data_IF_427488613507
#
_entry.id   IF_427488613507
#
_cell.length_a   1.000
_cell.length_b   1.000
_cell.length_c   1.000
_cell.angle_alpha   90.00
_cell.angle_beta   90.00
_cell.angle_gamma   90.00
#
_symmetry.space_group_name_H-M   'P 1'
#
loop_
_entity.id
_entity.type
_entity.pdbx_description
1 polymer ?
#
# COMPACT_ATOMS: atom_id res chain seq x y z
N UNK A 1 39.82 -10.77 -8.87
CA UNK A 1 39.59 -9.58 -8.73
C UNK A 1 37.99 -9.51 -9.02
N UNK A 2 37.69 -8.28 -7.94
CA UNK A 2 36.53 -8.17 -8.28
C UNK A 2 34.84 -8.56 -8.78
N UNK A 3 34.53 -9.28 -7.58
CA UNK A 3 33.30 -10.19 -7.45
C UNK A 3 32.11 -9.33 -6.81
N UNK A 4 32.72 -7.77 -5.88
CA UNK A 4 31.58 -7.15 -5.42
C UNK A 4 31.09 -6.31 -5.48
N UNK A 5 30.70 -5.88 -7.26
CA UNK A 5 30.38 -4.81 -7.89
C UNK A 5 29.09 -4.82 -8.08
N UNK A 6 28.15 -6.17 -7.89
CA UNK A 6 26.97 -6.13 -8.86
C UNK A 6 25.36 -6.20 -7.46
N UNK A 7 25.87 -6.59 -6.73
CA UNK A 7 24.94 -6.61 -5.63
C UNK A 7 24.52 -5.41 -4.64
N UNK A 8 24.85 -3.99 -4.96
CA UNK A 8 24.16 -2.84 -4.60
C UNK A 8 23.35 -2.07 -5.25
N UNK A 9 22.01 -2.10 -4.07
CA UNK A 9 21.09 -1.39 -5.26
C UNK A 9 21.36 -0.21 -5.64
N UNK A 10 20.54 -0.15 -6.92
CA UNK A 10 20.50 1.41 -7.63
C UNK A 10 19.36 1.89 -7.61
N UNK A 11 20.03 3.09 -7.33
CA UNK A 11 18.57 4.17 -7.13
C UNK A 11 18.60 5.43 -8.31
N UNK A 12 17.03 4.72 -8.79
CA UNK A 12 16.79 5.53 -9.87
C UNK A 12 15.25 6.70 -9.79
N UNK A 13 15.55 8.07 -9.44
CA UNK A 13 14.23 9.13 -9.32
C UNK A 13 13.28 9.19 -10.80
N UNK A 14 12.47 9.24 -10.48
CA UNK A 14 11.61 9.77 -12.23
C UNK A 14 10.25 10.42 -11.54
N UNK A 15 9.93 10.60 -12.35
CA UNK A 15 8.04 11.46 -12.16
C UNK A 15 7.33 11.10 -13.05
N UNK A 16 6.09 10.43 -12.26
CA UNK A 16 4.91 9.68 -13.22
C UNK A 16 3.77 10.45 -13.40
N UNK A 17 2.69 10.45 -13.71
CA UNK A 17 1.37 10.63 -13.63
C UNK A 17 0.27 9.66 -12.95
N UNK A 18 -0.27 9.84 -11.89
CA UNK A 18 -1.51 9.43 -11.10
C UNK A 18 -2.00 8.12 -11.73
N UNK A 19 -2.35 8.68 -13.34
CA UNK A 19 -3.01 7.83 -13.62
C UNK A 19 -2.30 6.47 -14.39
N UNK A 20 -0.73 7.13 -14.69
CA UNK A 20 0.21 5.80 -15.32
C UNK A 20 0.22 5.00 -14.15
N UNK A 21 0.45 5.62 -12.45
CA UNK A 21 0.70 4.60 -11.76
C UNK A 21 -0.93 3.30 -11.29
N UNK A 22 -2.16 4.18 -11.31
CA UNK A 22 -3.12 3.59 -11.11
C UNK A 22 -2.82 2.42 -12.56
N UNK A 23 -2.59 2.30 -13.53
CA UNK A 23 -3.09 1.42 -14.38
C UNK A 23 -1.64 0.50 -14.27
N UNK A 24 -0.56 0.74 -13.90
CA UNK A 24 0.42 -0.26 -13.18
C UNK A 24 -0.11 -0.52 -12.32
N UNK A 25 -0.68 -0.67 -11.13
CA UNK A 25 -1.03 -1.46 -10.29
C UNK A 25 -2.77 -2.58 -10.83
N UNK A 26 -3.38 -2.41 -11.78
CA UNK A 26 -4.23 -2.38 -12.68
C UNK A 26 -3.88 -3.70 -13.40
N UNK A 27 -2.42 -3.47 -14.32
CA UNK A 27 -1.83 -4.59 -14.49
C UNK A 27 -0.95 -5.39 -14.16
N UNK A 28 -0.86 -5.21 -12.89
CA UNK A 28 0.29 -6.19 -12.19
C UNK A 28 1.19 -5.64 -12.14
N UNK A 29 1.90 -4.55 -12.51
CA UNK A 29 2.92 -4.13 -12.64
C UNK A 29 3.61 -3.48 -11.77
N UNK A 30 3.05 -3.00 -10.87
CA UNK A 30 3.02 -2.54 -9.41
C UNK A 30 1.90 -3.46 -8.60
N UNK A 31 2.98 -4.09 -7.58
CA UNK A 31 2.30 -4.99 -6.60
C UNK A 31 2.56 -4.56 -5.41
N UNK A 32 1.28 -5.08 -4.17
CA UNK A 32 2.00 -5.04 -3.08
C UNK A 32 2.07 -6.44 -2.80
N UNK A 33 3.42 -5.91 -1.85
CA UNK A 33 4.25 -7.23 -0.78
C UNK A 33 3.00 -7.84 -0.02
N UNK A 34 2.71 -9.21 0.39
CA UNK A 34 2.12 -9.89 1.41
C UNK A 34 2.47 -9.01 2.83
N UNK A 35 3.96 -9.04 3.03
CA UNK A 35 4.36 -8.49 4.22
C UNK A 35 4.17 -6.84 4.39
N UNK A 36 3.39 -6.20 3.97
CA UNK A 36 3.23 -4.57 3.97
C UNK A 36 2.14 -4.98 5.13
N UNK A 37 1.87 -3.68 5.65
CA UNK A 37 0.97 -3.41 6.67
C UNK A 37 -0.30 -3.56 5.95
N UNK A 38 -1.92 -4.31 6.83
CA UNK A 38 -2.79 -3.49 6.29
C UNK A 38 -3.26 -2.14 6.23
N UNK A 39 -4.10 -1.74 5.57
CA UNK A 39 -4.54 -0.55 4.83
C UNK A 39 -5.05 -0.04 5.97
N UNK A 40 -4.66 1.41 6.46
CA UNK A 40 -5.08 1.90 7.83
C UNK A 40 -6.07 3.10 7.35
N UNK A 41 -5.55 3.69 6.50
CA UNK A 41 -6.47 5.24 6.25
C UNK A 41 -8.28 4.94 6.40
N UNK A 42 -8.39 6.07 7.32
CA UNK A 42 -10.07 6.58 7.54
C UNK A 42 -9.91 7.83 6.48
N UNK A 43 -11.82 7.79 6.40
CA UNK A 43 -12.58 8.71 5.11
C UNK A 43 -11.46 10.10 5.12
N UNK A 44 -11.24 10.57 6.43
CA UNK A 44 -10.65 11.63 6.45
C UNK A 44 -9.31 11.64 5.76
N UNK A 45 -8.24 11.12 5.54
CA UNK A 45 -7.00 10.48 5.37
C UNK A 45 -7.30 10.62 3.75
N UNK A 46 -7.92 10.13 3.28
CA UNK A 46 -8.56 10.13 1.88
C UNK A 46 -8.64 11.36 1.47
N UNK A 47 -9.72 12.02 2.11
CA UNK A 47 -10.10 13.44 1.74
C UNK A 47 -8.72 14.46 1.62
N UNK A 48 -7.97 14.31 2.54
CA UNK A 48 -7.26 15.01 2.88
C UNK A 48 -5.90 14.97 2.09
N UNK A 49 -5.68 13.51 1.46
CA UNK A 49 -4.56 13.55 0.15
C UNK A 49 -5.19 14.23 -0.78
N UNK A 50 -6.85 13.62 -1.69
CA UNK A 50 -7.11 14.51 -2.60
C UNK A 50 -7.53 16.21 -2.46
N UNK A 51 -7.67 16.41 -1.20
CA UNK A 51 -7.29 17.99 -1.24
C UNK A 51 -5.71 18.35 -1.19
N UNK A 52 -5.04 17.71 -0.73
CA UNK A 52 -3.73 18.22 -1.27
C UNK A 52 -3.31 17.99 -2.65
N UNK A 53 -3.58 17.19 -3.82
CA UNK A 53 -3.48 16.89 -4.97
C UNK A 53 -4.41 17.99 -5.37
N UNK A 54 -5.63 18.60 -5.33
CA UNK A 54 -6.32 19.80 -5.67
C UNK A 54 -5.60 20.70 -5.32
N UNK A 55 -4.91 20.92 -4.69
CA UNK A 55 -4.05 22.57 -4.18
C UNK A 55 -3.02 22.06 -4.65
N UNK A 56 -2.44 21.39 -5.18
CA UNK A 56 -0.90 20.89 -5.81
C UNK A 56 0.06 20.97 -4.86
N UNK A 57 -0.36 20.18 -3.51
CA UNK A 57 0.47 20.57 -2.75
C UNK A 57 1.61 18.80 -2.73
N UNK A 58 2.82 19.07 -2.74
CA UNK A 58 3.30 17.76 -2.36
C UNK A 58 2.89 16.68 -1.47
N UNK A 59 2.48 15.34 -2.26
CA UNK A 59 2.27 14.42 -1.12
C UNK A 59 2.80 13.15 -1.14
N UNK A 60 4.21 13.42 -1.40
CA UNK A 60 5.78 12.20 -1.00
C UNK A 60 5.72 11.69 -2.14
N UNK A 61 6.95 10.83 -2.18
CA UNK A 61 7.07 9.89 -2.77
C UNK A 61 6.76 8.64 -3.38
N UNK A 62 6.78 8.04 -4.10
CA UNK A 62 6.82 6.30 -3.71
C UNK A 62 7.88 5.22 -3.98
N UNK A 63 8.45 4.34 -3.13
CA UNK A 63 9.75 3.66 -3.51
C UNK A 63 9.11 2.24 -4.08
N UNK A 64 9.59 2.05 -4.95
CA UNK A 64 9.48 0.33 -5.68
C UNK A 64 10.60 0.00 -5.57
N UNK A 65 10.55 -1.41 -5.93
CA UNK A 65 11.74 -2.51 -6.05
C UNK A 65 11.72 -3.24 -7.15
N UNK A 66 12.54 -3.84 -7.81
CA UNK A 66 12.22 -4.33 -8.70
C UNK A 66 12.17 -6.26 -8.31
N UNK A 67 12.32 -6.54 -7.19
CA UNK A 67 12.25 -7.66 -6.54
C UNK A 67 13.72 -8.25 -6.21
N UNK A 68 14.80 -7.60 -7.50
CA UNK A 68 16.18 -8.16 -6.95
C UNK A 68 16.07 -9.55 -7.94
N UNK A 69 15.35 -10.06 -9.22
CA UNK A 69 15.19 -11.07 -9.75
C UNK A 69 14.49 -12.46 -9.08
N UNK A 70 14.01 -12.43 -8.01
CA UNK A 70 13.16 -13.06 -7.26
C UNK A 70 11.66 -12.30 -6.91
N UNK A 71 10.66 -13.76 -7.49
CA UNK A 71 9.39 -13.62 -6.84
C UNK A 71 8.66 -13.37 -5.86
N UNK A 72 8.32 -12.17 -4.90
CA UNK A 72 7.86 -11.65 -4.17
C UNK A 72 6.40 -12.33 -4.11
N UNK A 73 6.04 -12.53 -3.21
CA UNK A 73 4.48 -12.99 -2.84
C UNK A 73 3.70 -11.62 -2.59
N UNK A 74 2.54 -11.41 -3.50
CA UNK A 74 1.61 -10.28 -3.58
C UNK A 74 0.39 -10.25 -3.13
N UNK A 75 -0.24 -9.33 -2.86
CA UNK A 75 -1.51 -9.10 -2.71
C UNK A 75 -2.64 -9.02 -4.10
N UNK A 76 -3.40 -10.33 -4.23
CA UNK A 76 -3.52 -9.81 -5.68
C UNK A 76 -4.88 -9.73 -5.72
N UNK A 77 -5.40 -9.32 -4.63
CA UNK A 77 -6.69 -7.90 -4.88
C UNK A 77 -6.68 -6.73 -3.68
N UNK A 78 -6.47 -5.52 -4.64
CA UNK A 78 -7.01 -3.98 -3.52
C UNK A 78 -8.07 -3.27 -3.43
N UNK A 79 -8.61 -3.40 -2.73
CA UNK A 79 -10.31 -2.96 -2.31
C UNK A 79 -11.38 -3.86 -2.78
N UNK A 80 -10.94 -5.36 -2.85
CA UNK A 80 -11.93 -6.23 -3.23
C UNK A 80 -11.56 -6.68 -5.41
N UNK A 81 -10.60 -5.48 -5.74
CA UNK A 81 -10.88 -5.63 -7.16
C UNK A 81 -9.52 -6.35 -7.58
N UNK A 82 -9.39 -7.64 -8.09
CA UNK A 82 -8.26 -8.37 -8.74
C UNK A 82 -6.95 -7.62 -9.89
N UNK A 83 -6.30 -7.61 -9.60
CA UNK A 83 -5.31 -6.68 -9.89
C UNK A 83 -4.68 -7.78 -11.30
N UNK A 84 -4.37 -7.01 -12.41
CA UNK A 84 -3.62 -8.27 -13.16
C UNK A 84 -2.69 -8.92 -12.86
N UNK A 85 -2.37 -10.36 -13.65
CA UNK A 85 -0.99 -10.49 -13.77
C UNK A 85 -0.12 -10.07 -14.52
N UNK A 86 1.00 -9.60 -14.76
CA UNK A 86 2.27 -8.68 -15.18
C UNK A 86 2.78 -10.19 -16.02
N UNK A 87 2.45 -10.03 -17.28
CA UNK A 87 4.06 -10.92 -17.83
C UNK A 87 5.18 -10.28 -18.23
N UNK A 88 6.08 -10.23 -16.94
CA UNK A 88 7.21 -9.20 -17.36
C UNK A 88 7.55 -8.91 -15.72
N UNK A 89 8.39 -7.75 -15.88
CA UNK A 89 9.44 -7.60 -14.60
C UNK A 89 7.74 -6.49 -13.83
N UNK A 90 8.36 -6.91 -12.46
CA UNK A 90 7.04 -6.48 -11.53
C UNK A 90 7.96 -5.55 -10.52
N UNK A 91 7.05 -4.55 -10.36
CA UNK A 91 7.63 -3.76 -9.20
C UNK A 91 6.77 -3.89 -7.91
N UNK A 92 7.60 -4.08 -6.93
CA UNK A 92 7.10 -4.17 -5.26
C UNK A 92 6.95 -2.93 -4.79
N UNK A 93 5.77 -2.18 -4.03
CA UNK A 93 5.87 -1.34 -3.52
C UNK A 93 5.92 -1.01 -2.28
N UNK A 94 7.44 -0.59 -1.87
CA UNK A 94 7.84 -0.65 -0.67
C UNK A 94 7.48 0.24 0.24
N UNK A 95 7.70 1.55 -0.10
CA UNK A 95 6.88 2.70 0.43
C UNK A 95 5.79 3.71 -0.82
N UNK A 96 4.56 3.89 0.18
CA UNK A 96 3.77 5.06 -0.50
C UNK A 96 2.45 3.80 -0.31
N UNK A 97 2.23 2.74 -0.01
CA UNK A 97 1.37 1.78 0.51
C UNK A 97 -0.02 2.32 0.41
N UNK A 98 -0.11 2.96 1.41
CA UNK A 98 -1.79 3.61 1.71
C UNK A 98 -2.18 4.82 0.69
N UNK A 99 -1.05 5.33 0.51
CA UNK A 99 -1.80 6.63 -0.84
C UNK A 99 -1.90 5.93 -2.19
N UNK A 100 -0.95 4.62 -2.56
CA UNK A 100 -1.01 4.19 -3.90
C UNK A 100 -2.71 3.57 -3.71
N UNK A 101 -2.97 2.52 -2.78
CA UNK A 101 -4.17 1.55 -2.09
C UNK A 101 -5.77 3.01 -2.45
N UNK A 102 -5.21 4.24 -2.14
CA UNK A 102 -6.53 5.23 -2.11
C UNK A 102 -6.41 5.97 -3.31
N UNK A 103 -5.44 5.85 -3.80
CA UNK A 103 -5.50 6.24 -5.30
C UNK A 103 -5.82 5.29 -6.32
N UNK A 104 -5.97 4.21 -6.25
CA UNK A 104 -6.14 2.93 -7.34
C UNK A 104 -7.89 2.75 -6.60
N UNK A 105 -8.03 3.06 -5.67
CA UNK A 105 -9.34 2.66 -4.80
C UNK A 105 -10.52 3.54 -5.04
N UNK A 106 -10.11 4.78 -5.08
CA UNK A 106 -11.09 6.01 -5.19
C UNK A 106 -10.51 6.31 -7.49
N UNK A 107 -10.07 6.31 -7.78
CA UNK A 107 -10.41 5.91 -9.04
C UNK A 107 -10.67 4.95 -10.12
N UNK A 108 -10.97 3.66 -9.69
CA UNK A 108 -10.60 2.49 -10.62
C UNK A 108 -12.15 2.30 -10.41
N UNK A 109 -13.11 1.43 -11.03
CA UNK A 109 -13.95 1.07 -11.57
C UNK A 109 -14.12 -0.56 -10.60
N UNK A 110 -15.80 -1.01 -10.03
CA UNK A 110 -15.44 -1.66 -9.56
C UNK A 110 -14.93 -2.26 -8.45
N UNK A 111 -14.80 -1.45 -8.02
CA UNK A 111 -13.77 -1.24 -6.30
C UNK A 111 -15.32 -2.09 -5.69
N UNK A 112 -15.05 -3.16 -4.86
CA UNK A 112 -15.77 -3.81 -3.88
C UNK A 112 -16.26 -2.19 -2.79
N UNK A 113 -17.20 -1.86 -2.10
CA UNK A 113 -16.62 -0.72 -1.11
C UNK A 113 -18.04 -0.99 -0.31
N UNK A 114 -18.47 -2.17 0.69
CA UNK A 114 -19.58 -2.56 1.48
C UNK A 114 -19.46 -0.86 2.42
N UNK A 115 -18.62 -0.13 2.43
CA UNK A 115 -19.06 0.35 3.07
C UNK A 115 -18.54 1.80 2.92
N UNK A 116 -18.95 2.29 1.41
CA UNK A 116 -18.69 3.32 0.96
C UNK A 116 -17.23 4.34 1.47
N UNK A 117 -16.22 3.86 1.40
CA UNK A 117 -14.99 4.14 2.14
C UNK A 117 -14.23 4.84 0.97
N UNK A 118 -14.04 4.70 -0.02
CA UNK A 118 -14.09 4.67 -1.87
C UNK A 118 -14.73 5.36 -2.40
N UNK A 119 -16.30 5.69 -2.65
CA UNK A 119 -16.79 6.53 -2.42
C UNK A 119 -16.55 7.89 -2.21
N UNK A 120 -16.06 8.40 -3.19
CA UNK A 120 -15.45 10.25 -2.94
C UNK A 120 -16.09 10.95 -3.73
N UNK A 121 -16.63 11.97 -3.39
CA UNK A 121 -17.58 12.72 -4.66
C UNK A 121 -16.42 14.08 -3.95
N UNK A 122 -16.95 15.58 -5.13
CA UNK A 122 -16.59 16.85 -4.77
C UNK A 122 -17.33 17.67 -4.86
N UNK A 123 -17.88 18.10 -4.41
CA UNK A 123 -18.83 19.36 -4.08
C UNK A 123 -18.60 20.41 -4.75
N UNK A 124 -18.93 20.45 -6.19
CA UNK A 124 -18.66 21.60 -7.17
C UNK A 124 -18.87 23.02 -6.36
N UNK A 125 -19.87 23.28 -5.51
CA UNK A 125 -20.22 24.44 -4.53
C UNK A 125 -19.25 24.73 -3.65
N UNK A 126 -19.24 23.93 -2.82
CA UNK A 126 -18.11 24.59 -1.96
C UNK A 126 -16.52 24.13 -2.10
N UNK A 127 -16.22 23.72 -3.12
CA UNK A 127 -14.88 22.88 -3.63
C UNK A 127 -14.15 21.86 -2.36
N UNK A 128 -15.28 20.97 -2.21
CA UNK A 128 -14.66 20.12 -0.61
C UNK A 128 -14.80 18.89 -1.25
N UNK A 129 -13.74 18.10 -0.85
CA UNK A 129 -14.17 16.44 -0.62
C UNK A 129 -14.76 15.80 -0.07
N UNK A 130 -16.11 14.87 -0.73
CA UNK A 130 -16.60 14.56 0.86
C UNK A 130 -17.53 12.84 0.79
N UNK A 131 -17.54 11.70 1.47
CA UNK A 131 -17.67 10.78 1.47
C UNK A 131 -19.21 10.35 1.29
N UNK A 132 -20.02 11.80 1.13
CA UNK A 132 -21.47 11.81 1.40
C UNK A 132 -21.82 12.85 0.97
N UNK A 133 -22.98 12.96 0.02
CA UNK A 133 -23.99 13.45 -1.02
C UNK A 133 -25.03 14.41 0.23
N UNK A 134 -25.16 15.03 -0.16
CA UNK A 134 -26.27 15.95 1.16
C UNK A 134 -28.02 15.37 -0.15
N UNK A 135 -28.61 15.06 0.79
CA UNK A 135 -29.91 14.86 0.40
C UNK A 135 -30.93 15.66 -0.02
N UNK A 136 -30.78 17.22 0.64
CA UNK A 136 -31.19 17.89 0.52
C UNK A 136 -30.58 18.85 -1.26
N UNK A 137 -29.59 18.79 -1.31
CA UNK A 137 -28.68 19.35 -2.64
C UNK A 137 -29.02 18.62 -3.97
N UNK A 138 -28.79 19.32 -4.91
CA UNK A 138 -28.79 18.50 -6.21
C UNK A 138 -27.55 17.66 -6.26
N UNK A 139 -28.31 16.25 -6.46
CA UNK A 139 -26.90 15.44 -6.86
C UNK A 139 -25.77 16.22 -7.78
N UNK A 140 -26.61 17.41 -8.91
CA UNK A 140 -25.39 17.57 -9.84
C UNK A 140 -24.72 18.65 -9.47
N UNK A 141 -24.50 18.85 -8.25
CA UNK A 141 -23.80 19.97 -7.88
C UNK A 141 -22.55 18.79 -7.53
N UNK A 142 -22.45 17.37 -7.06
CA UNK A 142 -21.27 16.33 -6.75
C UNK A 142 -20.81 15.96 -7.74
N UNK A 143 -19.38 15.93 -8.33
CA UNK A 143 -18.75 14.89 -9.26
C UNK A 143 -17.93 14.12 -8.29
N UNK A 144 -18.43 12.49 -9.09
CA UNK A 144 -17.52 11.54 -8.22
C UNK A 144 -15.87 11.14 -9.05
N UNK A 145 -15.61 11.10 -7.81
CA UNK A 145 -14.11 10.94 -8.50
C UNK A 145 -13.43 9.86 -9.08
N UNK A 146 -14.47 8.88 -9.23
CA UNK A 146 -13.72 7.56 -9.97
C UNK A 146 -14.17 7.80 -11.41
N UNK A 147 -15.38 8.31 -11.93
CA UNK A 147 -15.48 9.05 -13.09
C UNK A 147 -14.30 10.28 -14.10
N UNK A 148 -13.38 10.70 -13.10
CA UNK A 148 -12.83 11.52 -13.49
C UNK A 148 -11.82 10.74 -14.63
N UNK A 149 -11.17 9.07 -14.11
CA UNK A 149 -10.14 8.84 -14.64
C UNK A 149 -10.57 8.35 -16.27
N UNK A 150 -11.61 7.93 -16.63
CA UNK A 150 -11.93 7.85 -17.78
C UNK A 150 -12.93 8.79 -19.05
N UNK A 151 -12.10 8.98 -19.95
CA UNK A 151 -12.93 10.30 -20.69
C UNK A 151 -14.50 10.47 -20.67
N UNK A 152 -14.90 8.77 -20.96
CA UNK A 152 -16.18 8.45 -21.40
C UNK A 152 -17.23 8.95 -20.34
N UNK A 153 -16.94 8.01 -19.12
CA UNK A 153 -17.13 8.44 -17.44
C UNK A 153 -17.42 10.06 -17.47
N UNK A 154 -16.51 10.49 -17.70
CA UNK A 154 -16.22 12.38 -17.10
C UNK A 154 -17.38 12.95 -17.90
N UNK A 155 -17.31 12.49 -19.58
CA UNK A 155 -18.05 12.97 -20.14
C UNK A 155 -19.70 12.88 -19.83
N UNK A 156 -20.44 11.97 -19.06
CA UNK A 156 -21.53 11.37 -18.53
C UNK A 156 -21.68 12.01 -17.16
N UNK A 157 -20.76 12.18 -16.40
CA UNK A 157 -20.50 13.12 -15.42
C UNK A 157 -21.00 14.84 -15.60
N UNK A 158 -20.77 15.12 -16.60
CA UNK A 158 -20.57 16.67 -16.66
C UNK A 158 -21.90 16.61 -17.44
N UNK A 159 -22.48 15.93 -18.20
CA UNK A 159 -23.65 16.40 -18.71
C UNK A 159 -25.35 15.86 -17.90
N UNK A 160 -24.84 15.23 -16.92
CA UNK A 160 -25.50 15.04 -15.95
C UNK A 160 -25.78 16.22 -14.57
N UNK A 161 -24.69 16.91 -14.79
CA UNK A 161 -24.11 18.32 -13.89
C UNK A 161 -24.99 19.52 -14.88
N UNK A 162 -24.74 19.00 -16.22
CA UNK A 162 -25.32 20.03 -16.30
C UNK A 162 -27.50 19.76 -16.91
N UNK A 163 -27.70 19.08 -17.12
CA UNK A 163 -29.27 18.05 -16.49
C UNK A 163 -29.80 18.43 -15.69
N UNK A 164 -29.03 18.25 -14.54
CA UNK A 164 -29.36 18.52 -12.91
C UNK A 164 -29.55 19.99 -12.56
N UNK A 165 -28.01 20.63 -12.93
CA UNK A 165 -28.34 21.94 -12.32
C UNK A 165 -28.40 22.68 -13.12
N UNK A 166 -28.27 22.80 -14.52
CA UNK A 166 -28.11 24.28 -15.38
C UNK A 166 -27.39 25.22 -15.56
N UNK A 167 -26.35 25.06 -14.71
CA UNK A 167 -25.38 25.75 -14.38
C UNK A 167 -23.72 25.60 -14.99
N UNK A 168 -23.52 26.41 -16.07
CA UNK A 168 -22.09 25.72 -17.07
C UNK A 168 -20.98 25.96 -16.16
N UNK A 169 -21.15 26.66 -14.97
CA UNK A 169 -19.97 27.02 -14.14
C UNK A 169 -19.06 25.84 -13.43
N UNK A 170 -19.98 25.16 -12.80
CA UNK A 170 -20.06 23.91 -12.22
C UNK A 170 -19.51 22.69 -12.93
N UNK A 171 -19.72 22.54 -14.57
CA UNK A 171 -19.01 21.55 -15.13
C UNK A 171 -17.32 22.63 -15.78
N UNK A 172 -17.31 23.65 -15.80
CA UNK A 172 -15.52 24.10 -15.46
C UNK A 172 -15.15 23.41 -14.58
N UNK A 173 -15.69 23.89 -13.02
CA UNK A 173 -15.33 23.17 -11.69
C UNK A 173 -14.92 21.87 -12.13
N UNK A 174 -15.43 21.32 -12.55
CA UNK A 174 -15.41 19.63 -12.93
C UNK A 174 -14.22 19.25 -13.83
N UNK A 175 -14.15 20.26 -14.89
CA UNK A 175 -12.95 19.63 -15.62
C UNK A 175 -11.72 20.36 -15.14
N UNK A 176 -11.58 21.69 -13.98
CA UNK A 176 -11.01 21.91 -13.54
C UNK A 176 -10.05 20.82 -12.70
N UNK A 177 -11.21 20.28 -11.55
CA UNK A 177 -10.90 18.82 -10.75
C UNK A 177 -10.01 18.24 -11.96
N UNK A 178 -10.78 17.58 -12.19
CA UNK A 178 -10.39 16.02 -13.26
C UNK A 178 -9.05 16.61 -14.19
N UNK A 179 -8.50 17.57 -14.43
CA UNK A 179 -6.98 18.43 -15.19
C UNK A 179 -6.18 18.15 -13.87
N UNK A 180 -6.56 19.05 -12.81
CA UNK A 180 -5.39 19.14 -11.61
C UNK A 180 -5.35 17.16 -11.02
N UNK A 181 -6.07 16.36 -10.75
CA UNK A 181 -6.02 14.96 -10.68
C UNK A 181 -5.13 14.66 -11.68
N UNK A 182 -5.34 14.39 -12.93
CA UNK A 182 -5.01 13.55 -13.90
C UNK A 182 -3.23 14.48 -14.72
N UNK A 183 -3.58 15.39 -14.07
CA UNK A 183 -1.79 16.03 -14.68
C UNK A 183 -0.82 16.15 -13.25
N UNK A 184 -1.86 15.70 -12.20
CA UNK A 184 -0.69 15.53 -10.73
C UNK A 184 0.46 14.48 -11.08
N UNK A 185 1.61 15.01 -10.76
CA UNK A 185 3.00 14.36 -10.80
C UNK A 185 3.47 13.77 -9.51
N UNK A 186 3.84 12.36 -9.67
CA UNK A 186 4.10 11.94 -7.85
C UNK A 186 5.35 11.74 -8.25
N UNK A 187 6.35 11.76 -7.31
CA UNK A 187 7.79 11.04 -7.56
C UNK A 187 7.72 9.72 -6.73
N UNK A 188 8.53 9.25 -8.08
CA UNK A 188 9.11 7.50 -7.65
C UNK A 188 10.44 7.54 -7.42
N UNK A 189 10.84 6.71 -6.97
CA UNK A 189 12.23 6.14 -6.45
C UNK A 189 11.97 5.02 -6.79
N UNK A 190 12.81 3.98 -7.86
CA UNK A 190 12.89 2.87 -7.83
C UNK A 190 14.50 2.76 -7.55
N UNK A 191 14.58 1.16 -6.47
CA UNK A 191 15.39 0.31 -6.43
C UNK A 191 15.23 -0.54 -7.33
N UNK A 192 16.75 -1.01 -8.02
CA UNK A 192 16.88 -2.26 -8.94
C UNK A 192 18.32 -2.32 -8.65
N UNK A 193 17.92 -4.08 -8.19
CA UNK A 193 18.75 -5.19 -8.20
C UNK A 193 18.42 -5.59 -6.08
N UNK A 194 19.53 -5.66 -5.47
CA UNK A 194 19.94 -5.89 -4.19
C UNK A 194 18.67 -7.10 -3.95
N UNK A 195 19.43 -7.21 -2.89
CA UNK A 195 18.35 -8.60 -1.49
C UNK A 195 16.84 -7.33 -0.95
N UNK A 196 16.09 -9.05 -0.85
CA UNK A 196 15.17 -8.04 0.15
C UNK A 196 15.84 -7.52 1.60
N UNK A 197 16.47 -8.10 1.94
CA UNK A 197 17.32 -7.70 3.47
C UNK A 197 17.59 -6.17 3.24
N UNK A 198 18.50 -5.81 2.46
CA UNK A 198 18.74 -4.33 2.25
C UNK A 198 17.63 -3.75 1.96
N UNK A 199 16.32 -4.01 0.76
CA UNK A 199 15.22 -3.07 1.25
C UNK A 199 14.53 -2.81 2.07
N UNK A 200 14.42 -4.17 2.43
CA UNK A 200 13.92 -4.09 3.97
C UNK A 200 15.02 -2.71 5.09
N UNK A 201 15.80 -2.90 5.06
CA UNK A 201 15.91 -2.07 5.93
C UNK A 201 16.12 -0.25 5.16
N UNK A 202 16.65 -0.17 4.11
CA UNK A 202 16.16 0.80 3.41
C UNK A 202 14.37 1.41 4.04
N UNK A 203 13.39 0.55 3.41
CA UNK A 203 12.03 0.61 4.25
C UNK A 203 12.35 1.16 5.57
N UNK A 204 13.06 0.39 6.57
CA UNK A 204 12.74 0.85 7.92
C UNK A 204 13.28 2.41 8.57
N UNK A 205 14.84 2.38 7.78
CA UNK A 205 15.21 3.61 7.75
C UNK A 205 14.19 4.80 6.92
N UNK A 206 13.33 4.81 6.65
CA UNK A 206 12.38 5.84 5.39
C UNK A 206 11.53 6.12 6.05
N UNK A 207 10.53 4.87 6.97
CA UNK A 207 9.99 4.79 8.03
C UNK A 207 10.07 5.63 9.17
N UNK A 208 11.25 5.33 10.16
CA UNK A 208 11.73 5.41 10.92
C UNK A 208 11.64 7.11 12.01
N UNK A 209 11.61 7.69 10.23
CA UNK A 209 11.02 9.04 10.27
C UNK A 209 9.50 9.36 10.53
N UNK A 210 8.65 8.73 10.68
CA UNK A 210 7.03 8.38 10.31
C UNK A 210 6.85 7.51 11.60
N UNK A 211 5.77 6.69 11.19
CA UNK A 211 5.31 5.38 12.37
C UNK A 211 6.35 4.26 11.96
N UNK A 212 6.70 4.39 13.29
CA UNK A 212 7.59 2.43 13.33
C UNK A 212 6.39 1.98 12.55
N UNK A 213 7.22 0.57 11.76
CA UNK A 213 6.48 -0.43 11.41
C UNK A 213 7.03 -1.59 12.42
N UNK A 214 6.39 -2.52 12.55
CA UNK A 214 6.22 -3.55 13.71
C UNK A 214 7.28 -4.38 13.43
N UNK A 215 8.17 -4.68 14.60
CA UNK A 215 9.56 -5.35 13.85
C UNK A 215 9.24 -7.04 13.69
N UNK A 216 8.16 -7.21 14.13
CA UNK A 216 7.40 -8.18 13.60
C UNK A 216 7.18 -8.45 12.18
N UNK A 217 6.77 -7.07 11.22
CA UNK A 217 6.24 -7.38 9.97
C UNK A 217 7.15 -7.75 9.25
N UNK A 218 8.63 -7.34 9.65
CA UNK A 218 9.83 -7.13 9.46
C UNK A 218 10.36 -8.57 9.23
N UNK A 219 10.19 -8.82 10.25
CA UNK A 219 10.77 -10.22 10.59
C UNK A 219 10.22 -11.21 9.56
N UNK A 220 8.20 -11.15 9.62
CA UNK A 220 7.91 -11.77 8.22
C UNK A 220 8.36 -11.95 6.84
N UNK A 221 8.66 -10.51 6.74
CA UNK A 221 9.22 -10.32 4.66
C UNK A 221 10.79 -10.81 5.03
N UNK A 222 11.35 -11.13 5.64
CA UNK A 222 13.15 -11.54 5.77
C UNK A 222 12.88 -13.27 5.95
N UNK A 223 11.96 -13.60 6.17
CA UNK A 223 11.80 -15.04 6.82
C UNK A 223 11.16 -15.85 5.61
N UNK A 224 10.70 -15.06 4.59
CA UNK A 224 9.64 -15.30 3.63
C UNK A 224 10.65 -16.71 2.78
N UNK A 225 10.26 -17.81 2.52
CA UNK A 225 11.11 -18.53 1.44
C UNK A 225 10.22 -19.05 0.06
N UNK A 226 9.20 -18.63 -0.19
CA UNK A 226 8.64 -18.54 -1.48
C UNK A 226 8.13 -20.14 -1.60
N UNK A 227 8.09 -20.60 -1.00
CA UNK A 227 7.34 -21.80 -0.61
C UNK A 227 5.98 -22.27 -0.13
N UNK A 228 4.85 -22.95 -1.12
CA UNK A 228 3.44 -22.89 -0.42
C UNK A 228 3.56 -23.19 0.87
N UNK A 229 3.99 -23.59 1.73
CA UNK A 229 4.19 -23.25 3.21
C UNK A 229 4.69 -23.00 4.14
N UNK A 230 4.76 -21.55 4.36
CA UNK A 230 5.07 -21.00 4.95
C UNK A 230 4.94 -20.72 6.61
N UNK A 231 5.81 -21.94 6.70
CA UNK A 231 6.16 -22.67 8.51
C UNK A 231 6.48 -21.51 9.01
N UNK A 232 7.22 -20.30 8.77
CA UNK A 232 7.68 -19.61 9.78
C UNK A 232 6.40 -18.67 10.35
N UNK A 233 6.12 -18.61 9.05
CA UNK A 233 4.19 -17.20 8.96
C UNK A 233 3.20 -18.44 9.83
N UNK A 234 3.38 -19.34 9.38
CA UNK A 234 2.14 -20.07 10.39
C UNK A 234 2.59 -20.21 12.05
N UNK A 235 3.50 -20.28 12.22
CA UNK A 235 4.05 -20.51 13.89
C UNK A 235 4.11 -18.61 14.11
N UNK A 236 4.40 -17.52 13.29
CA UNK A 236 3.89 -16.15 13.75
C UNK A 236 3.07 -15.95 14.15
N UNK A 237 2.02 -16.56 13.30
CA UNK A 237 0.15 -16.50 13.67
C UNK A 237 -0.46 -17.17 14.85
N UNK A 238 -0.02 -18.63 14.93
CA UNK A 238 -0.22 -19.61 15.84
C UNK A 238 0.06 -18.29 17.16
N UNK A 239 2.00 -18.27 17.50
CA UNK A 239 1.66 -17.35 18.57
C UNK A 239 1.08 -16.47 19.25
N UNK A 240 0.40 -15.43 17.63
CA UNK A 240 -0.66 -14.69 17.86
C UNK A 240 -1.51 -14.64 18.39
N UNK A 241 -1.90 -15.84 17.92
CA UNK A 241 -3.43 -16.69 18.39
C UNK A 241 -3.19 -16.77 19.74
N UNK A 242 -2.73 -17.92 20.09
CA UNK A 242 -2.59 -18.04 21.62
C UNK A 242 -2.48 -16.95 22.82
N UNK A 243 -1.87 -15.69 22.42
CA UNK A 243 -2.18 -14.57 23.00
C UNK A 243 -2.83 -14.02 23.15
N UNK A 244 -3.85 -14.10 22.08
CA UNK A 244 -4.95 -13.00 21.76
C UNK A 244 -5.72 -12.46 22.72
N UNK A 245 -6.01 -13.49 23.34
CA UNK A 245 -6.65 -13.26 24.39
C UNK A 245 -6.13 -12.69 26.22
N UNK A 246 -5.01 -12.91 26.02
CA UNK A 246 -3.98 -11.96 27.19
C UNK A 246 -3.18 -10.98 27.03
N UNK A 247 -3.46 -10.48 25.43
CA UNK A 247 -3.07 -9.36 25.32
C UNK A 247 -3.76 -8.21 24.43
N UNK A 248 -3.73 -7.38 25.41
CA UNK A 248 -5.09 -6.27 24.10
C UNK A 248 -4.16 -5.83 22.69
N UNK A 249 -4.35 -6.94 21.82
CA UNK A 249 -3.91 -6.28 20.56
C UNK A 249 -4.11 -4.56 20.10
N UNK A 250 -4.59 -4.12 20.73
CA UNK A 250 -4.45 -2.34 20.10
C UNK A 250 -3.80 -1.76 20.69
N UNK A 251 -3.08 -1.91 21.87
CA UNK A 251 -2.55 -1.08 22.86
C UNK A 251 -1.45 -1.99 23.11
N UNK A 252 -0.73 -2.70 22.58
CA UNK A 252 0.62 -3.74 23.12
C UNK A 252 1.40 -2.94 22.11
N UNK A 253 2.49 -2.43 22.13
CA UNK A 253 3.78 -2.86 21.18
C UNK A 253 4.50 -3.57 20.73
N UNK A 254 4.48 -3.54 19.49
CA UNK A 254 4.94 -4.95 18.86
C UNK A 254 5.95 -5.73 19.23
N UNK A 255 7.02 -5.33 20.23
CA UNK A 255 8.06 -5.29 21.35
C UNK A 255 7.51 -6.38 22.06
N UNK A 256 6.10 -6.74 22.43
CA UNK A 256 5.42 -8.20 23.18
C UNK A 256 5.75 -9.36 22.57
N UNK A 257 4.93 -9.40 21.31
CA UNK A 257 5.08 -10.68 20.41
C UNK A 257 6.47 -10.93 20.21
N UNK A 258 7.06 -10.17 19.34
CA UNK A 258 8.98 -10.14 19.49
C UNK A 258 9.32 -11.12 20.44
N UNK A 259 9.25 -10.72 21.84
CA UNK A 259 9.71 -11.25 22.43
C UNK A 259 9.03 -13.00 22.78
N UNK A 260 8.16 -12.97 22.44
CA UNK A 260 7.48 -13.97 22.87
C UNK A 260 7.88 -15.23 21.27
N UNK A 261 8.21 -14.63 20.72
CA UNK A 261 8.76 -15.34 18.64
C UNK A 261 10.04 -16.01 19.71
N UNK A 262 11.00 -14.95 20.17
CA UNK A 262 12.68 -15.22 20.44
C UNK A 262 12.58 -16.39 21.65
N UNK A 263 11.80 -15.84 22.24
CA UNK A 263 11.67 -16.93 23.46
C UNK A 263 11.32 -18.41 23.06
N UNK A 264 10.36 -18.85 21.63
CA UNK A 264 9.83 -19.68 21.20
C UNK A 264 11.11 -20.49 20.48
N UNK A 265 12.03 -19.58 19.59
CA UNK A 265 13.28 -19.76 19.31
C UNK A 265 14.31 -20.12 19.92
N UNK A 266 14.22 -20.50 21.44
CA UNK A 266 15.15 -20.06 22.17
C UNK A 266 16.34 -18.84 22.43
N UNK A 267 16.11 -17.88 21.47
CA UNK A 267 16.44 -16.46 21.61
C UNK A 267 16.44 -15.88 23.13
N UNK A 268 17.63 -14.92 23.54
CA UNK A 268 17.77 -13.83 24.04
C UNK A 268 16.60 -13.32 24.07
N UNK A 269 15.54 -12.78 24.80
CA UNK A 269 14.28 -11.90 25.14
C UNK A 269 15.04 -10.07 24.79
N UNK A 270 16.04 -9.91 25.31
CA UNK A 270 16.46 -8.38 25.35
C UNK A 270 17.79 -8.46 24.46
N UNK A 271 17.94 -9.79 23.53
CA UNK A 271 19.00 -8.90 22.45
C UNK A 271 17.86 -8.78 21.28
N UNK A 272 18.56 -7.27 20.60
CA UNK A 272 18.80 -6.18 19.47
C UNK A 272 19.05 -6.46 18.58
N UNK A 273 19.56 -7.32 18.10
CA UNK A 273 19.76 -8.22 16.65
C UNK A 273 18.92 -9.39 16.48
N UNK A 274 18.38 -8.14 15.12
CA UNK A 274 16.72 -8.38 14.37
C UNK A 274 17.93 -9.80 13.39
N UNK A 275 19.01 -9.67 12.63
CA UNK A 275 19.35 -10.97 11.92
C UNK A 275 19.73 -12.07 12.76
N UNK A 276 20.09 -11.88 13.85
CA UNK A 276 19.88 -13.51 14.81
C UNK A 276 18.51 -14.04 14.86
N UNK A 277 17.24 -13.17 14.46
CA UNK A 277 15.83 -14.13 14.61
C UNK A 277 15.78 -14.37 13.45
N UNK A 278 15.86 -13.87 12.36
CA UNK A 278 15.86 -14.23 11.34
C UNK A 278 16.59 -15.62 10.64
N UNK A 279 17.96 -15.72 11.12
CA UNK A 279 18.92 -16.60 10.61
C UNK A 279 18.05 -17.98 11.78
N UNK A 280 17.84 -17.45 12.93
CA UNK A 280 17.33 -18.90 13.58
C UNK A 280 16.42 -19.45 13.25
N UNK A 281 15.45 -18.05 13.01
CA UNK A 281 13.65 -18.80 12.38
C UNK A 281 14.47 -19.83 10.81
N UNK A 282 15.01 -19.30 10.25
CA UNK A 282 15.74 -19.91 8.28
C UNK A 282 16.43 -21.45 9.47
N UNK A 283 17.63 -21.19 10.11
CA UNK A 283 18.02 -22.62 10.46
C UNK A 283 16.73 -23.74 11.52
N UNK A 284 15.74 -23.25 11.81
CA UNK A 284 14.54 -23.97 12.10
C UNK A 284 13.75 -24.68 11.17
N UNK A 285 13.74 -23.92 10.55
CA UNK A 285 12.62 -24.21 9.35
C UNK A 285 13.08 -24.91 8.17
N UNK A 286 14.29 -24.91 8.07
CA UNK A 286 15.22 -25.73 7.18
C UNK A 286 16.00 -27.17 8.25
N UNK A 287 16.37 -27.17 9.00
CA UNK A 287 16.91 -27.73 9.96
C UNK A 287 16.10 -29.01 11.06
N UNK A 288 14.83 -28.15 11.67
CA UNK A 288 14.10 -28.78 12.68
C UNK A 288 12.97 -28.13 12.74
N UNK A 289 12.14 -28.82 11.29
CA UNK A 289 10.82 -28.13 11.02
C UNK A 289 10.05 -28.44 12.01
N UNK A 290 9.70 -29.19 12.84
CA UNK A 290 9.14 -29.99 13.50
C UNK A 290 8.95 -28.99 14.92
N UNK A 291 9.73 -28.02 15.15
CA UNK A 291 9.36 -26.85 16.26
C UNK A 291 8.72 -26.09 15.82
N UNK A 292 8.70 -25.50 14.63
CA UNK A 292 7.41 -24.90 14.07
C UNK A 292 6.40 -25.12 14.16
N UNK A 293 5.71 -26.51 13.96
CA UNK A 293 4.27 -26.98 13.86
C UNK A 293 3.72 -27.29 15.35
N UNK A 294 5.14 -27.74 16.34
CA UNK A 294 4.73 -28.03 17.49
C UNK A 294 3.84 -26.88 18.73
N UNK A 295 3.96 -25.64 18.10
CA UNK A 295 3.37 -24.52 19.67
C UNK A 295 1.81 -24.55 19.15
#
# INVERSE_FOLDING_TARGET
MNDYKDDVPSVSPEVTFIDDLVLNIENGKMVLPEFQRPYVWKKNDIRDLFDSIYKGYPIGSVLLWDGGGKDIPYIESIGGRYIGQSVGDKYYIVDGQQRLTTLFCCLSDDIDDDDGKWDLYFNLNEEEFTHSINKNASKGCYLSIRSIRKTTSFLKEARRIIEETGDDKLVEKAEFLADRIRKYKMAIIKLDGGTLSEVVEVFSRLNSLGKNIKQQDLIYALTYSGSDKNRVNDFINKVKECFANYIEVEKSSGDIYLQLIKTAIGLEVYDKDRNKIVERLKYIDENEPYKLDDI
#
